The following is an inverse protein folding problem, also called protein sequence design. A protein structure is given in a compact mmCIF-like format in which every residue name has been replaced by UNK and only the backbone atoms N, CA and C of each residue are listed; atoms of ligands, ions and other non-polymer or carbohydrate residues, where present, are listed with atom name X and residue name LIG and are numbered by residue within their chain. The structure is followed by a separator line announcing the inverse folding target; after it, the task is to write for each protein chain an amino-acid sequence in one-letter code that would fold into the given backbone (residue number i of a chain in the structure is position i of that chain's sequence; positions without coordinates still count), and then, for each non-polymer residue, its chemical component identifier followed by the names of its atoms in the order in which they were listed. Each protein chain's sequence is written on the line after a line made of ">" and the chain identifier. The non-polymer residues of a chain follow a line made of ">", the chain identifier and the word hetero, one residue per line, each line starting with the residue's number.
data_IF_963573922976
#
_entry.id   IF_963573922976
#
_cell.length_a   1.000
_cell.length_b   1.000
_cell.length_c   1.000
_cell.angle_alpha   90.00
_cell.angle_beta   90.00
_cell.angle_gamma   90.00
#
_symmetry.space_group_name_H-M   'P 1'
#
loop_
_entity.id
_entity.type
_entity.pdbx_description
1 polymer ?
#
# COMPACT_ATOMS: atom_id res chain seq x y z
N UNK A 1 -10.36 -11.28 -22.68
CA UNK A 1 -9.30 -11.83 -22.29
C UNK A 1 -9.49 -12.89 -21.02
N UNK A 2 -8.52 -13.76 -20.57
CA UNK A 2 -8.60 -14.90 -19.89
C UNK A 2 -7.37 -14.40 -19.34
N UNK A 3 -7.21 -13.70 -17.45
CA UNK A 3 -6.14 -13.34 -17.15
C UNK A 3 -5.64 -14.35 -16.27
N UNK A 4 -4.45 -15.24 -16.05
CA UNK A 4 -3.84 -15.97 -15.14
C UNK A 4 -2.70 -15.51 -14.40
N UNK A 5 -2.60 -15.87 -13.36
CA UNK A 5 -1.18 -15.65 -12.22
C UNK A 5 0.38 -15.94 -13.16
N UNK A 6 0.01 -17.15 -14.30
CA UNK A 6 1.17 -17.34 -15.06
C UNK A 6 1.47 -16.04 -15.98
N UNK A 7 0.90 -15.13 -15.96
CA UNK A 7 0.69 -14.59 -17.21
C UNK A 7 2.19 -13.35 -16.48
N UNK A 8 2.55 -13.69 -15.17
CA UNK A 8 2.98 -12.33 -14.34
C UNK A 8 4.50 -13.51 -13.27
N UNK A 9 5.51 -12.73 -13.84
CA UNK A 9 6.65 -12.64 -13.57
C UNK A 9 6.64 -12.87 -11.98
N UNK A 10 7.47 -13.71 -11.32
CA UNK A 10 7.50 -13.99 -9.38
C UNK A 10 7.90 -12.39 -9.02
N UNK A 11 8.82 -11.68 -9.63
CA UNK A 11 9.74 -10.38 -9.26
C UNK A 11 8.09 -9.27 -9.35
N UNK A 12 7.57 -9.55 -10.24
CA UNK A 12 6.56 -8.43 -10.49
C UNK A 12 5.24 -8.35 -9.70
N UNK A 13 5.18 -9.97 -8.83
CA UNK A 13 4.04 -10.21 -7.88
C UNK A 13 3.85 -8.68 -6.89
N UNK A 14 4.45 -8.49 -6.24
CA UNK A 14 4.30 -7.84 -5.41
C UNK A 14 4.61 -5.71 -6.14
N UNK A 15 4.26 -6.07 -7.10
CA UNK A 15 4.13 -4.26 -7.69
C UNK A 15 2.20 -4.02 -7.72
N UNK A 16 1.22 -4.99 -7.24
CA UNK A 16 -0.06 -4.53 -7.06
C UNK A 16 -0.84 -5.74 -6.22
N UNK A 17 -1.70 -5.49 -5.52
CA UNK A 17 -2.11 -5.95 -4.60
C UNK A 17 -3.06 -6.94 -4.84
N UNK A 18 -4.23 -7.88 -4.36
CA UNK A 18 -5.08 -8.50 -5.05
C UNK A 18 -6.42 -8.02 -5.19
N UNK A 19 -6.92 -6.66 -4.65
CA UNK A 19 -7.59 -5.71 -4.68
C UNK A 19 -7.54 -5.06 -5.49
N UNK A 20 -6.33 -4.39 -6.57
CA UNK A 20 -6.10 -3.37 -7.23
C UNK A 20 -5.43 -2.30 -6.88
N UNK A 21 -4.99 -2.50 -5.67
CA UNK A 21 -3.86 -1.19 -5.36
C UNK A 21 -2.24 -1.50 -5.43
N UNK A 22 -1.86 -0.40 -6.41
CA UNK A 22 -0.73 -0.62 -6.79
C UNK A 22 0.58 -0.03 -5.67
N UNK A 23 1.13 -1.60 -5.54
CA UNK A 23 1.86 -0.96 -4.35
C UNK A 23 3.67 -1.06 -4.73
N UNK A 24 3.40 -1.35 -5.65
CA UNK A 24 5.05 -0.36 -6.30
C UNK A 24 5.17 1.03 -5.98
N UNK A 25 3.68 1.78 -5.60
CA UNK A 25 3.49 2.96 -5.64
C UNK A 25 3.91 3.66 -3.82
N UNK A 26 3.92 2.71 -3.05
CA UNK A 26 3.48 2.92 -1.73
C UNK A 26 4.47 3.43 -0.92
N UNK A 27 5.11 4.32 -0.05
CA UNK A 27 5.88 4.49 0.91
C UNK A 27 6.71 3.08 1.31
N UNK A 28 5.98 2.39 2.03
CA UNK A 28 6.23 1.06 2.96
C UNK A 28 7.03 0.30 1.84
N UNK A 29 6.86 0.26 0.29
CA UNK A 29 7.78 -0.41 -1.13
C UNK A 29 8.79 0.34 -1.27
N UNK A 30 8.20 1.74 -1.36
CA UNK A 30 9.91 2.47 -1.89
C UNK A 30 10.80 2.97 -1.39
N UNK A 31 9.99 3.30 0.44
CA UNK A 31 10.93 3.52 1.49
C UNK A 31 11.54 5.20 1.24
N UNK A 32 10.12 6.25 0.53
CA UNK A 32 11.09 7.90 0.30
C UNK A 32 10.93 8.09 1.85
N UNK A 33 9.72 8.16 2.84
CA UNK A 33 9.75 8.83 3.95
C UNK A 33 10.80 8.25 4.68
N UNK A 34 11.91 7.04 4.66
CA UNK A 34 12.28 6.27 5.39
C UNK A 34 13.63 7.30 5.17
N UNK A 35 14.20 7.61 3.57
CA UNK A 35 15.11 7.74 3.31
C UNK A 35 15.14 9.68 3.82
N UNK A 36 13.97 10.72 3.61
CA UNK A 36 13.69 11.49 3.85
C UNK A 36 13.40 12.33 5.18
N UNK A 37 13.28 10.50 6.75
CA UNK A 37 13.27 11.55 7.93
C UNK A 37 14.87 11.13 8.12
N UNK A 38 15.61 10.07 7.32
CA UNK A 38 17.03 10.02 7.46
C UNK A 38 18.18 11.50 7.77
N UNK A 39 17.38 12.16 6.52
CA UNK A 39 18.14 13.13 6.25
C UNK A 39 17.89 14.71 7.25
N UNK A 40 16.30 14.39 7.29
CA UNK A 40 16.32 15.26 8.59
C UNK A 40 16.95 15.32 10.31
N UNK A 41 16.80 13.95 10.06
CA UNK A 41 17.56 13.87 11.36
C UNK A 41 19.35 13.58 11.18
N UNK A 42 19.59 13.65 10.52
CA UNK A 42 21.40 14.30 9.70
C UNK A 42 21.11 15.96 9.85
N UNK A 43 20.56 16.39 9.29
CA UNK A 43 20.52 18.27 9.80
C UNK A 43 20.11 18.74 10.79
N UNK A 44 19.16 18.19 11.69
CA UNK A 44 19.00 18.53 12.88
C UNK A 44 20.05 18.26 14.06
N UNK A 45 20.30 16.93 13.58
CA UNK A 45 21.68 16.56 14.59
C UNK A 45 22.96 17.09 14.71
N UNK A 46 23.02 17.49 13.16
CA UNK A 46 24.16 18.44 12.66
C UNK A 46 24.66 19.99 12.98
N UNK A 47 23.07 20.46 13.06
CA UNK A 47 23.27 21.62 13.43
C UNK A 47 22.68 22.05 14.72
N UNK A 48 22.58 21.32 15.85
CA UNK A 48 22.46 20.75 17.29
C UNK A 48 20.88 21.99 17.64
N UNK A 49 20.18 21.47 16.56
CA UNK A 49 18.65 22.34 16.85
C UNK A 49 17.90 22.33 18.19
N UNK A 50 18.36 21.30 18.62
CA UNK A 50 18.47 20.92 20.60
C UNK A 50 18.79 22.29 20.90
N UNK A 51 19.98 22.03 21.38
CA UNK A 51 20.84 23.65 21.55
C UNK A 51 20.22 25.01 21.40
N UNK A 52 19.96 25.05 20.14
CA UNK A 52 19.53 26.43 18.98
C UNK A 52 18.55 26.76 19.95
N UNK A 53 17.39 25.62 19.59
CA UNK A 53 15.66 25.27 19.71
C UNK A 53 15.53 26.93 20.49
N UNK A 54 15.78 27.80 21.27
CA UNK A 54 15.37 28.55 22.03
C UNK A 54 15.13 29.99 21.28
N UNK A 55 16.77 30.20 20.10
CA UNK A 55 16.88 30.96 18.94
C UNK A 55 16.01 30.77 18.12
N UNK A 56 15.01 29.80 18.21
CA UNK A 56 13.49 29.62 17.03
C UNK A 56 12.51 29.71 17.60
N UNK A 57 12.15 30.19 18.84
CA UNK A 57 11.39 29.91 20.02
C UNK A 57 10.90 28.68 19.48
N UNK A 58 11.79 27.43 19.62
CA UNK A 58 10.98 26.12 20.14
C UNK A 58 11.45 25.69 21.16
N UNK A 59 10.49 24.84 21.89
CA UNK A 59 11.12 24.02 22.91
C UNK A 59 11.76 22.72 22.51
N UNK A 60 13.35 23.19 23.39
CA UNK A 60 13.97 22.03 22.93
C UNK A 60 14.07 20.52 23.48
N UNK A 61 13.05 20.30 24.25
CA UNK A 61 12.05 18.65 24.83
C UNK A 61 11.54 18.69 23.67
N UNK A 62 10.51 19.01 23.00
CA UNK A 62 9.58 18.88 21.93
C UNK A 62 10.73 18.41 20.47
N UNK A 63 11.86 19.38 20.32
CA UNK A 63 13.07 18.76 19.35
C UNK A 63 13.61 17.72 19.41
N UNK A 64 13.54 17.07 20.88
CA UNK A 64 14.90 15.91 21.62
C UNK A 64 13.71 14.72 21.22
N UNK A 65 12.37 14.83 21.62
CA UNK A 65 11.53 13.93 21.58
C UNK A 65 11.25 13.55 20.07
N UNK A 66 10.42 14.26 19.19
CA UNK A 66 10.39 14.47 17.71
C UNK A 66 11.96 13.61 17.10
N UNK A 67 13.19 13.92 17.30
CA UNK A 67 14.52 13.33 17.18
C UNK A 67 14.26 11.73 17.50
N UNK A 68 14.30 11.49 18.73
CA UNK A 68 13.85 9.82 19.27
C UNK A 68 12.60 9.58 18.53
N UNK A 69 11.84 9.98 18.37
CA UNK A 69 10.79 9.45 17.48
C UNK A 69 11.22 8.90 16.38
N UNK A 70 11.38 9.88 15.21
CA UNK A 70 12.17 10.01 14.14
C UNK A 70 13.07 8.35 14.06
N UNK A 71 14.04 8.42 14.94
CA UNK A 71 15.34 7.39 14.85
C UNK A 71 14.43 6.39 15.20
N UNK A 72 13.55 6.08 16.63
CA UNK A 72 12.72 4.86 16.10
C UNK A 72 12.46 4.24 15.08
N UNK A 73 11.20 5.00 14.37
CA UNK A 73 10.66 4.90 13.17
C UNK A 73 11.79 4.36 11.85
N UNK A 74 12.75 5.22 11.71
CA UNK A 74 14.27 4.67 11.28
C UNK A 74 14.81 3.05 11.55
N UNK A 75 14.75 2.91 12.63
CA UNK A 75 15.25 1.74 13.13
C UNK A 75 14.16 0.88 12.98
N UNK A 76 13.65 0.82 13.03
CA UNK A 76 12.09 0.07 13.44
C UNK A 76 11.87 -0.52 11.48
N UNK A 77 11.80 0.84 10.39
CA UNK A 77 11.64 0.91 9.24
C UNK A 77 12.91 -0.07 8.49
N UNK A 78 13.83 0.01 9.01
CA UNK A 78 15.28 -0.42 8.48
C UNK A 78 15.14 -1.34 8.97
N UNK A 79 14.92 -2.01 10.01
CA UNK A 79 15.09 -3.75 10.51
C UNK A 79 13.76 -4.32 9.68
N UNK A 80 12.93 -3.78 9.53
CA UNK A 80 11.88 -4.62 8.57
C UNK A 80 11.96 -4.43 7.06
N UNK A 81 12.77 -3.75 6.69
CA UNK A 81 13.07 -3.60 5.21
C UNK A 81 11.76 -3.16 4.62
N UNK A 82 12.21 -3.54 2.92
CA UNK A 82 10.99 -2.86 1.79
C UNK A 82 9.78 -3.84 2.03
N UNK A 83 8.57 -3.52 2.32
CA UNK A 83 6.92 -4.57 2.03
C UNK A 83 6.94 -4.98 0.54
N UNK A 84 7.63 -6.07 0.74
CA UNK A 84 7.07 -7.05 -0.29
C UNK A 84 5.64 -7.30 -1.16
N UNK A 85 5.10 -6.51 -0.69
CA UNK A 85 3.65 -6.56 -1.04
C UNK A 85 2.61 -7.69 -0.52
N UNK A 86 1.23 -7.91 -0.64
CA UNK A 86 0.71 -8.69 -0.44
C UNK A 86 0.37 -9.93 -0.75
N UNK A 87 0.39 -9.93 -1.72
CA UNK A 87 1.11 -11.31 -2.63
C UNK A 87 2.08 -12.32 -1.93
N UNK A 88 3.33 -11.51 -1.62
CA UNK A 88 4.22 -12.32 -1.19
C UNK A 88 4.58 -12.01 0.46
N UNK A 89 3.61 -12.23 0.93
CA UNK A 89 3.16 -12.97 2.01
C UNK A 89 3.37 -11.59 3.52
N UNK A 90 3.61 -10.47 2.96
CA UNK A 90 3.37 -9.20 4.05
C UNK A 90 2.58 -9.34 4.94
N UNK A 91 2.84 -9.45 6.26
CA UNK A 91 2.02 -9.31 7.56
C UNK A 91 1.47 -7.66 7.81
N UNK A 92 0.82 -7.07 7.88
CA UNK A 92 -0.75 -7.53 8.96
C UNK A 92 -1.80 -7.92 7.95
N UNK A 93 -1.65 -8.61 6.23
CA UNK A 93 -2.57 -8.96 5.61
C UNK A 93 -2.70 -10.27 5.65
N UNK A 94 -2.27 -11.10 6.35
CA UNK A 94 -2.12 -12.19 6.37
C UNK A 94 -4.39 -12.44 6.40
N UNK A 95 -4.45 -11.96 7.63
CA UNK A 95 -5.94 -11.91 7.61
C UNK A 95 -7.06 -11.57 7.07
N UNK A 96 -6.26 -11.07 5.70
CA UNK A 96 -7.63 -10.31 4.94
C UNK A 96 -8.09 -11.28 3.90
N UNK A 97 -9.30 -11.19 4.12
CA UNK A 97 -10.17 -12.05 3.31
C UNK A 97 -10.42 -12.11 2.10
N UNK A 98 -10.05 -10.81 1.48
CA UNK A 98 -9.55 -10.84 0.05
C UNK A 98 -8.23 -11.49 -0.49
N UNK A 99 -7.11 -11.58 -0.14
CA UNK A 99 -6.06 -12.02 -0.22
C UNK A 99 -6.32 -13.85 -0.07
N UNK A 100 -7.16 -14.36 1.21
CA UNK A 100 -7.19 -15.50 1.25
C UNK A 100 -7.87 -16.64 -0.29
N UNK A 101 -8.98 -15.32 -0.05
CA UNK A 101 -9.86 -16.00 -1.21
C UNK A 101 -9.69 -15.92 -2.58
N UNK A 102 -7.76 -15.08 -3.25
CA UNK A 102 -7.44 -15.45 -4.27
C UNK A 102 -6.96 -15.69 -4.53
N UNK A 103 -5.60 -16.62 -3.34
CA UNK A 103 -4.77 -17.35 -3.22
C UNK A 103 -5.47 -18.92 -3.34
N UNK A 104 -6.93 -19.15 -2.52
CA UNK A 104 -7.32 -20.31 -2.74
C UNK A 104 -7.90 -20.38 -4.07
N UNK A 105 -8.16 -19.42 -4.97
CA UNK A 105 -8.71 -19.80 -6.37
C UNK A 105 -7.75 -19.65 -7.11
N UNK A 106 -6.25 -19.84 -6.66
CA UNK A 106 -5.10 -19.42 -7.51
C UNK A 106 -4.99 -18.49 -8.41
N UNK A 107 -5.49 -17.08 -8.00
CA UNK A 107 -5.44 -15.71 -8.91
C UNK A 107 -4.13 -14.92 -7.93
N UNK A 108 -4.21 -14.06 -8.86
CA UNK A 108 -3.11 -12.99 -9.01
C UNK A 108 -4.26 -11.81 -7.95
N UNK A 109 -5.10 -11.53 -8.67
CA UNK A 109 -5.98 -10.33 -7.79
C UNK A 109 -7.66 -11.04 -8.36
N UNK A 110 -8.64 -10.05 -7.96
CA UNK A 110 -10.11 -10.10 -8.35
C UNK A 110 -10.51 -9.93 -9.68
N UNK A 111 -9.57 -9.47 -10.32
CA UNK A 111 -9.39 -9.31 -12.03
C UNK A 111 -9.79 -10.64 -12.07
N UNK A 112 -9.19 -11.59 -12.37
CA UNK A 112 -9.54 -13.08 -12.41
C UNK A 112 -11.09 -13.39 -12.21
N UNK A 113 -11.77 -12.88 -11.62
CA UNK A 113 -12.72 -13.31 -10.82
C UNK A 113 -14.18 -12.78 -11.70
N UNK A 114 -14.68 -13.93 -12.29
CA UNK A 114 -15.94 -13.42 -13.32
C UNK A 114 -17.34 -13.09 -12.65
N UNK A 115 -17.39 -13.10 -10.96
CA UNK A 115 -18.40 -12.66 -10.22
C UNK A 115 -17.71 -10.84 -9.62
N UNK A 116 -16.46 -10.81 -9.85
CA UNK A 116 -16.37 -9.52 -9.40
C UNK A 116 -16.96 -8.57 -9.96
N UNK A 117 -17.66 -7.59 -9.55
CA UNK A 117 -18.62 -6.58 -10.07
C UNK A 117 -17.76 -5.36 -9.83
N UNK A 118 -16.54 -5.00 -9.13
CA UNK A 118 -16.29 -3.88 -9.17
C UNK A 118 -16.53 -2.64 -8.10
N UNK A 119 -17.91 -3.06 -7.78
CA UNK A 119 -19.09 -2.22 -7.03
C UNK A 119 -19.45 -2.13 -5.20
N UNK A 120 -18.34 -1.31 -5.00
CA UNK A 120 -18.01 -1.53 -3.34
C UNK A 120 -19.57 -0.87 -2.65
N UNK A 121 -20.59 -0.83 -3.23
CA UNK A 121 -21.83 -0.78 -2.33
C UNK A 121 -22.35 -2.37 -2.65
N UNK A 122 -21.69 -2.93 -3.20
CA UNK A 122 -22.87 -4.71 -4.13
C UNK A 122 -21.87 -5.80 -2.59
N UNK A 123 -22.30 -6.61 -2.25
CA UNK A 123 -21.81 -7.54 -1.68
C UNK A 123 -20.88 -7.90 -2.25
N UNK A 124 -19.50 -9.07 -2.18
CA UNK A 124 -18.76 -9.65 -2.65
C UNK A 124 -19.60 -10.92 -2.56
N UNK A 125 -20.21 -11.66 -3.32
CA UNK A 125 -20.99 -13.10 -3.55
C UNK A 125 -20.33 -14.39 -2.93
N UNK A 126 -18.96 -13.95 -3.10
CA UNK A 126 -17.65 -14.83 -1.78
C UNK A 126 -17.68 -13.68 -0.71
N UNK A 127 -18.25 -13.40 0.56
CA UNK A 127 -18.02 -12.74 1.45
C UNK A 127 -18.67 -13.39 2.58
N UNK A 128 -17.62 -13.73 3.34
CA UNK A 128 -17.21 -13.84 4.90
C UNK A 128 -18.22 -13.10 5.79
N UNK A 129 -18.93 -14.07 6.98
CA UNK A 129 -19.71 -13.37 7.86
C UNK A 129 -18.95 -12.85 8.98
N UNK A 130 -17.97 -12.34 8.88
CA UNK A 130 -16.72 -11.62 9.82
C UNK A 130 -17.12 -10.35 9.98
N UNK A 131 -17.26 -9.54 11.42
CA UNK A 131 -16.94 -8.60 11.95
C UNK A 131 -16.09 -7.79 11.71
N UNK A 132 -14.88 -8.16 11.20
CA UNK A 132 -13.36 -7.39 11.71
C UNK A 132 -13.61 -6.99 9.90
N UNK A 133 -12.77 -5.47 10.14
CA UNK A 133 -13.11 -4.90 8.56
C UNK A 133 -12.42 -5.40 7.86
N UNK A 134 -10.73 -6.62 8.01
CA UNK A 134 -9.95 -7.01 7.08
C UNK A 134 -10.87 -8.93 7.22
N UNK A 135 -11.49 -9.01 7.36
CA UNK A 135 -11.88 -10.05 7.64
C UNK A 135 -12.89 -10.45 7.16
N UNK A 136 -13.60 -9.69 6.30
CA UNK A 136 -14.70 -9.73 5.60
C UNK A 136 -14.28 -8.89 4.40
N UNK A 137 -14.63 -10.17 3.10
CA UNK A 137 -14.37 -9.25 1.73
C UNK A 137 -15.26 -8.02 1.11
N UNK A 138 -16.62 -7.75 1.86
CA UNK A 138 -17.28 -6.30 1.48
C UNK A 138 -16.54 -5.50 2.69
N UNK A 139 -16.26 -5.65 3.52
CA UNK A 139 -15.90 -4.72 4.48
C UNK A 139 -14.41 -3.91 3.74
N UNK A 140 -13.82 -5.08 3.77
CA UNK A 140 -12.46 -4.92 3.49
C UNK A 140 -12.37 -4.03 1.74
N UNK A 141 -13.33 -4.56 1.02
CA UNK A 141 -13.37 -4.18 -0.58
C UNK A 141 -13.56 -2.12 0.16
N UNK A 142 -15.11 -2.48 0.58
CA UNK A 142 -15.53 -1.02 1.19
C UNK A 142 -14.85 -0.06 1.59
N UNK A 143 -13.66 -0.53 2.30
CA UNK A 143 -12.81 0.25 2.92
C UNK A 143 -11.46 0.45 1.89
N UNK A 144 -11.15 -0.49 1.11
CA UNK A 144 -10.20 0.05 0.37
C UNK A 144 -10.60 1.11 -0.64
N UNK A 145 -11.97 0.59 -1.37
CA UNK A 145 -12.59 1.55 -2.28
C UNK A 145 -12.66 3.20 -1.82
N UNK A 146 -12.85 3.17 -0.48
CA UNK A 146 -13.08 4.75 0.23
C UNK A 146 -11.83 5.16 0.45
N UNK A 147 -10.75 4.56 0.84
CA UNK A 147 -9.50 4.86 1.16
C UNK A 147 -8.61 5.62 -0.13
N UNK A 148 -8.55 4.58 -1.29
CA UNK A 148 -8.09 4.42 -2.57
C UNK A 148 -9.05 5.30 -3.56
N UNK A 149 -10.45 5.98 -3.24
CA UNK A 149 -10.85 6.30 -4.19
C UNK A 149 -11.70 5.84 -5.20
N UNK A 150 -11.73 4.78 -4.96
CA UNK A 150 -11.77 3.87 -6.32
C UNK A 150 -10.36 3.28 -7.14
N UNK A 151 -9.62 4.10 -7.11
CA UNK A 151 -8.67 3.58 -8.01
C UNK A 151 -8.28 2.05 -8.20
N UNK A 152 -8.07 1.64 -6.68
CA UNK A 152 -8.50 -0.12 -6.58
C UNK A 152 -9.15 -0.76 -8.16
N UNK A 153 -10.47 -0.12 -8.21
CA UNK A 153 -11.16 -0.85 -8.96
C UNK A 153 -11.35 -0.64 -10.70
N UNK A 154 -10.81 0.66 -10.67
CA UNK A 154 -10.18 0.82 -11.63
C UNK A 154 -9.24 0.16 -12.45
N UNK A 155 -8.10 -0.08 -11.82
CA UNK A 155 -7.22 -0.80 -11.83
C UNK A 155 -7.38 -2.37 -12.00
N UNK A 156 -8.23 -2.88 -11.39
CA UNK A 156 -8.53 -4.09 -11.63
C UNK A 156 -9.76 -4.16 -13.09
N UNK A 157 -10.61 -3.30 -13.20
CA UNK A 157 -11.04 -3.24 -14.23
C UNK A 157 -10.01 -3.32 -15.98
N UNK A 158 -8.85 -2.14 -15.71
CA UNK A 158 -7.98 -2.06 -17.15
C UNK A 158 -6.72 -3.39 -17.05
N UNK A 159 -6.83 -4.03 -15.50
CA UNK A 159 -6.35 -5.38 -15.72
C UNK A 159 -6.90 -6.05 -16.82
N UNK A 160 -8.31 -6.22 -16.73
CA UNK A 160 -9.53 -7.11 -17.55
C UNK A 160 -9.18 -6.78 -18.47
N UNK A 161 -8.96 -5.54 -19.35
CA UNK A 161 -8.99 -4.45 -20.61
C UNK A 161 -7.94 -5.36 -21.07
N UNK A 162 -6.28 -5.25 -20.72
CA UNK A 162 -4.78 -4.79 -21.35
C UNK A 162 -4.58 -6.02 -20.96
N UNK A 163 -4.96 -6.87 -19.74
CA UNK A 163 -3.99 -7.65 -19.69
C UNK A 163 -2.79 -7.83 -18.46
N UNK A 164 -2.59 -8.71 -17.78
CA UNK A 164 -1.79 -8.24 -16.63
C UNK A 164 -0.25 -8.27 -16.78
N UNK A 165 0.23 -8.65 -18.34
CA UNK A 165 1.76 -8.30 -18.51
C UNK A 165 1.18 -6.76 -19.05
N UNK A 166 0.45 -6.17 -20.06
CA UNK A 166 0.52 -4.96 -20.52
C UNK A 166 0.05 -3.73 -19.20
N UNK A 167 -0.38 -4.24 -18.51
CA UNK A 167 -0.81 -3.28 -17.27
C UNK A 167 0.19 -3.63 -16.40
N UNK A 168 0.98 -4.24 -16.07
CA UNK A 168 2.20 -4.11 -15.41
C UNK A 168 3.06 -3.61 -15.83
N UNK A 169 3.31 -3.33 -16.88
CA UNK A 169 4.40 -2.33 -17.93
C UNK A 169 3.72 -0.82 -17.99
N UNK A 170 2.31 -0.54 -17.55
CA UNK A 170 1.69 0.60 -17.08
C UNK A 170 2.08 0.89 -16.09
N UNK A 171 1.68 0.67 -15.19
CA UNK A 171 2.08 0.67 -14.02
C UNK A 171 3.48 0.92 -13.29
N UNK A 172 4.35 0.32 -13.74
CA UNK A 172 6.37 0.68 -14.03
C UNK A 172 6.56 2.06 -14.45
N UNK A 173 6.09 2.17 -15.60
CA UNK A 173 5.98 3.26 -16.24
C UNK A 173 5.36 4.77 -15.73
N UNK A 174 3.84 4.29 -15.40
CA UNK A 174 3.50 5.50 -14.05
C UNK A 174 3.81 5.88 -12.85
N UNK A 175 4.88 5.02 -11.80
CA UNK A 175 5.52 4.88 -11.04
C UNK A 175 6.82 5.72 -11.10
N UNK A 176 7.82 5.33 -12.12
CA UNK A 176 8.39 6.32 -12.88
C UNK A 176 8.38 7.38 -13.38
N UNK A 177 7.48 8.00 -13.75
CA UNK A 177 6.44 9.21 -13.78
C UNK A 177 6.02 9.71 -12.69
N UNK A 178 6.56 9.25 -11.32
CA UNK A 178 6.03 10.13 -10.26
C UNK A 178 4.94 9.82 -9.26
N UNK A 179 4.42 8.68 -10.21
CA UNK A 179 2.50 8.32 -9.22
C UNK A 179 3.02 8.04 -8.36
N UNK A 180 2.67 8.24 -7.02
CA UNK A 180 2.12 7.87 -5.91
C UNK A 180 0.90 7.53 -5.34
N UNK A 181 0.92 6.12 -4.11
CA UNK A 181 -0.37 5.49 -3.58
C UNK A 181 -0.77 7.04 -2.87
N UNK A 182 -0.22 7.67 -1.88
CA UNK A 182 -0.90 8.47 -1.33
C UNK A 182 -1.26 9.90 -2.16
N UNK A 183 -1.46 10.15 -3.43
CA UNK A 183 -2.11 11.11 -4.56
C UNK A 183 -3.62 10.21 -4.57
N UNK A 184 -3.94 9.23 -4.65
CA UNK A 184 -5.37 8.81 -4.35
C UNK A 184 -5.99 8.35 -2.92
N UNK A 185 -4.78 8.51 -1.81
CA UNK A 185 -5.44 8.41 -0.69
C UNK A 185 -6.26 9.54 0.44
N UNK A 186 -7.69 8.84 0.83
CA UNK A 186 -8.51 9.63 1.25
C UNK A 186 -8.21 9.41 3.02
N UNK A 187 -7.96 10.73 3.74
CA UNK A 187 -8.33 10.84 4.86
C UNK A 187 -9.16 9.87 5.39
N UNK A 188 -8.74 9.16 6.60
CA UNK A 188 -9.68 8.76 7.18
C UNK A 188 -10.20 9.81 8.34
N UNK A 189 -12.09 10.05 7.84
CA UNK A 189 -12.27 10.50 9.06
C UNK A 189 -12.08 10.18 10.54
N UNK A 190 -11.48 10.66 11.32
CA UNK A 190 -12.35 10.14 12.83
C UNK A 190 -13.42 9.95 12.82
#
# INVERSE_FOLDING_TARGET
>A
MQLSLSDIRKEDRGLMSPCGIICSGCDMQLGESLEAIKEVVQIWEGFDLAGVAKAFDMDSREVRDALRTMKRFIQVRTEAGPCPGCFLGSSPFETCSILQCVQSKGYWTCAECGEFTGDPSLACPHSDASETPMGSRHRASKFICKRYRGTNVENLARCREIGYAAFVEEIKQRVAEGWRSWHVIAPLKP
#
